data_IF_336443188431
#
_entry.id   IF_336443188431
#
_cell.length_a   1.000
_cell.length_b   1.000
_cell.length_c   1.000
_cell.angle_alpha   90.00
_cell.angle_beta   90.00
_cell.angle_gamma   90.00
#
_symmetry.space_group_name_H-M   'P 1'
#
loop_
_entity.id
_entity.type
_entity.pdbx_description
1 polymer ?
#
# COMPACT_ATOMS: atom_id res chain seq x y z
N UNK A 1 12.04 11.91 22.40
CA UNK A 1 11.10 12.37 21.26
C UNK A 1 11.60 13.15 19.95
N UNK A 2 11.90 14.43 20.38
CA UNK A 2 12.40 15.47 19.65
C UNK A 2 13.85 15.24 18.95
N UNK A 3 14.91 14.26 19.18
CA UNK A 3 15.67 14.05 18.19
C UNK A 3 15.69 12.95 17.31
N UNK A 4 14.22 12.14 17.14
CA UNK A 4 13.95 11.79 16.21
C UNK A 4 12.92 11.84 15.78
N UNK A 5 11.69 13.23 16.01
CA UNK A 5 10.79 13.30 15.25
C UNK A 5 11.31 14.21 14.44
N UNK A 6 12.50 15.48 14.56
CA UNK A 6 12.60 15.96 13.27
C UNK A 6 12.79 15.35 11.86
N UNK A 7 14.08 14.25 11.66
CA UNK A 7 14.55 13.45 11.09
C UNK A 7 13.46 12.66 10.90
N UNK A 8 12.84 12.05 11.39
CA UNK A 8 11.35 11.23 11.23
C UNK A 8 10.52 12.44 9.73
N UNK A 9 10.43 13.62 10.08
CA UNK A 9 9.28 14.44 9.64
C UNK A 9 9.80 14.30 8.38
N UNK A 10 11.43 14.92 8.03
CA UNK A 10 12.27 15.35 6.78
C UNK A 10 11.73 14.32 5.86
N UNK A 11 12.08 12.96 6.68
CA UNK A 11 12.06 11.73 6.03
C UNK A 11 10.44 11.27 4.98
N UNK A 12 9.63 11.40 6.35
CA UNK A 12 7.95 11.51 5.67
C UNK A 12 7.87 12.97 4.27
N UNK A 13 8.64 13.93 4.76
CA UNK A 13 8.22 15.07 3.44
C UNK A 13 8.96 14.72 2.15
N UNK A 14 10.24 13.94 1.96
CA UNK A 14 10.97 13.44 1.82
C UNK A 14 10.40 12.06 0.18
N UNK A 15 9.83 11.22 0.94
CA UNK A 15 8.89 10.63 0.46
C UNK A 15 7.52 11.24 -0.16
N UNK A 16 6.70 11.76 0.34
CA UNK A 16 5.89 12.49 -0.06
C UNK A 16 6.00 13.19 -1.38
N UNK A 17 7.00 13.88 -1.73
CA UNK A 17 7.48 14.74 -2.58
C UNK A 17 8.05 13.07 -3.76
N UNK A 18 8.39 12.45 -3.16
CA UNK A 18 8.32 11.06 -4.36
C UNK A 18 7.13 10.52 -5.02
N UNK A 19 6.15 10.19 -3.79
CA UNK A 19 5.09 9.83 -3.77
C UNK A 19 4.02 10.53 -5.28
N UNK A 20 4.61 12.02 -5.29
CA UNK A 20 3.97 12.99 -6.17
C UNK A 20 4.65 12.82 -7.78
N UNK A 21 6.08 12.68 -7.71
CA UNK A 21 6.49 12.57 -8.51
C UNK A 21 6.16 10.80 -9.52
N UNK A 22 6.29 9.88 -8.89
CA UNK A 22 5.51 8.84 -9.32
C UNK A 22 4.08 8.99 -10.58
N UNK A 23 2.91 9.88 -9.97
CA UNK A 23 2.13 10.32 -10.78
C UNK A 23 2.87 10.05 -11.99
N UNK A 24 3.60 11.76 -12.63
CA UNK A 24 3.67 11.64 -14.16
C UNK A 24 4.59 10.71 -14.32
N UNK A 25 5.03 10.04 -13.79
CA UNK A 25 6.66 9.18 -13.82
C UNK A 25 5.93 8.13 -14.51
N UNK A 26 5.02 7.09 -13.99
CA UNK A 26 3.87 6.19 -14.42
C UNK A 26 3.21 6.56 -15.69
N UNK A 27 2.68 7.90 -16.08
CA UNK A 27 1.78 8.13 -17.36
C UNK A 27 2.79 8.18 -18.20
N UNK A 28 3.89 8.81 -18.05
CA UNK A 28 5.10 8.77 -19.15
C UNK A 28 5.46 7.37 -19.60
N UNK A 29 5.42 6.43 -18.26
CA UNK A 29 5.58 5.14 -19.00
C UNK A 29 4.62 4.48 -19.97
N UNK A 30 3.30 4.65 -19.25
CA UNK A 30 2.24 4.10 -20.51
C UNK A 30 2.10 4.61 -22.09
N UNK A 31 2.42 6.45 -21.73
CA UNK A 31 2.07 7.01 -23.15
C UNK A 31 3.19 7.10 -23.58
N UNK A 32 4.67 6.99 -23.14
CA UNK A 32 5.45 7.92 -24.17
C UNK A 32 6.65 6.64 -23.94
N UNK A 33 6.65 5.50 -23.02
CA UNK A 33 7.59 4.64 -23.46
C UNK A 33 7.81 4.46 -24.48
N UNK A 34 9.29 3.00 -24.70
CA UNK A 34 9.59 2.59 -26.03
C UNK A 34 10.17 1.28 -25.31
N UNK A 35 9.48 0.32 -24.12
CA UNK A 35 10.34 -0.52 -23.56
C UNK A 35 9.72 -1.84 -24.12
N UNK A 36 8.83 -1.55 -24.84
CA UNK A 36 8.40 -2.82 -25.73
C UNK A 36 7.84 -2.49 -27.30
N UNK A 37 7.87 -3.12 -28.35
CA UNK A 37 7.48 -3.00 -29.50
C UNK A 37 5.90 -3.37 -29.66
N UNK A 38 5.63 -4.58 -28.89
CA UNK A 38 4.68 -5.11 -28.96
C UNK A 38 3.01 -4.57 -28.84
N UNK A 39 3.36 -3.75 -27.38
CA UNK A 39 1.93 -3.27 -26.85
C UNK A 39 2.21 -1.54 -25.98
N UNK A 40 1.37 -0.69 -26.53
CA UNK A 40 1.65 0.52 -26.45
C UNK A 40 0.16 0.93 -25.88
N UNK A 41 -0.16 1.88 -25.59
CA UNK A 41 -1.26 2.91 -24.82
C UNK A 41 -2.42 2.30 -25.81
N UNK A 42 -2.66 2.40 -26.99
CA UNK A 42 -3.65 1.55 -28.14
C UNK A 42 -3.53 0.74 -28.33
N UNK A 43 -3.44 -0.35 -27.36
CA UNK A 43 -3.18 -2.00 -27.28
C UNK A 43 -5.09 -2.07 -27.08
N UNK A 44 -5.48 -3.00 -27.44
CA UNK A 44 -6.92 -3.23 -27.10
C UNK A 44 -6.82 -4.18 -25.75
N UNK A 45 -7.70 -3.76 -24.47
CA UNK A 45 -7.30 -5.13 -24.08
C UNK A 45 -8.80 -5.84 -24.20
N UNK A 46 -9.10 -6.87 -24.58
CA UNK A 46 -9.77 -8.07 -24.47
C UNK A 46 -10.42 -8.77 -22.53
N UNK A 47 -11.18 -7.88 -22.65
CA UNK A 47 -11.48 -8.90 -20.92
C UNK A 47 -10.71 -8.12 -19.91
N UNK A 48 -11.01 -7.12 -19.48
CA UNK A 48 -10.11 -6.38 -18.14
C UNK A 48 -10.35 -7.05 -16.93
N UNK A 49 -9.11 -8.00 -17.02
CA UNK A 49 -8.89 -8.94 -16.24
C UNK A 49 -9.17 -8.47 -14.63
N UNK A 50 -10.63 -8.77 -13.73
CA UNK A 50 -11.04 -7.79 -12.44
C UNK A 50 -10.25 -9.19 -11.16
N UNK A 51 -9.13 -9.32 -10.92
CA UNK A 51 -9.00 -9.92 -9.97
C UNK A 51 -9.49 -9.89 -8.67
N UNK A 52 -11.22 -10.86 -8.25
CA UNK A 52 -11.42 -10.07 -7.46
C UNK A 52 -11.36 -11.63 -6.48
N UNK A 53 -11.10 -11.65 -5.21
CA UNK A 53 -10.39 -12.58 -4.45
C UNK A 53 -9.28 -13.80 -4.78
N UNK A 54 -8.62 -13.92 -5.94
CA UNK A 54 -8.28 -15.06 -6.59
C UNK A 54 -8.95 -15.44 -7.43
N UNK A 55 -9.83 -14.29 -8.05
CA UNK A 55 -10.73 -14.99 -9.62
C UNK A 55 -10.37 -14.33 -10.38
N UNK A 56 -10.12 -14.35 -11.38
CA UNK A 56 -10.24 -13.56 -12.48
C UNK A 56 -11.88 -13.00 -12.91
N UNK A 57 -12.16 -12.14 -13.21
CA UNK A 57 -13.49 -11.66 -14.14
C UNK A 57 -13.21 -10.90 -15.40
N UNK A 58 -13.48 -11.25 -16.37
CA UNK A 58 -13.71 -10.67 -17.69
C UNK A 58 -15.07 -9.70 -18.17
N UNK A 59 -14.90 -8.23 -17.94
CA UNK A 59 -16.01 -7.67 -18.54
C UNK A 59 -16.09 -7.06 -19.94
N UNK A 60 -16.94 -7.80 -20.50
CA UNK A 60 -16.98 -7.67 -22.19
C UNK A 60 -16.90 -6.38 -22.72
N UNK A 61 -16.45 -5.24 -22.31
CA UNK A 61 -16.56 -3.75 -22.87
C UNK A 61 -14.84 -3.62 -23.37
N UNK A 62 -14.40 -3.18 -24.26
CA UNK A 62 -13.16 -3.03 -25.66
C UNK A 62 -13.25 -1.94 -24.94
N UNK A 63 -11.99 -1.26 -24.43
CA UNK A 63 -10.85 -0.08 -24.19
C UNK A 63 -9.67 -0.32 -24.36
N UNK A 64 -8.86 0.41 -24.63
CA UNK A 64 -7.24 1.02 -24.63
C UNK A 64 -6.99 0.87 -23.41
N UNK A 65 -5.48 0.27 -23.58
CA UNK A 65 -4.80 -0.08 -22.52
C UNK A 65 -4.74 1.45 -21.33
N UNK A 66 -4.49 2.69 -22.47
CA UNK A 66 -4.34 3.99 -21.50
C UNK A 66 -5.58 4.31 -21.17
N UNK A 67 -7.03 4.24 -22.06
CA UNK A 67 -8.21 4.81 -21.72
C UNK A 67 -8.17 3.89 -19.98
N UNK A 68 -7.92 2.85 -19.80
CA UNK A 68 -7.99 2.14 -18.79
C UNK A 68 -7.54 2.47 -17.37
N UNK A 69 -6.02 2.86 -17.86
CA UNK A 69 -4.93 3.51 -17.15
C UNK A 69 -5.12 4.74 -16.68
N UNK A 70 -5.49 5.43 -17.33
CA UNK A 70 -5.98 7.18 -17.15
C UNK A 70 -7.28 6.98 -16.13
N UNK A 71 -8.23 5.93 -16.11
CA UNK A 71 -9.19 6.24 -15.16
C UNK A 71 -8.98 5.60 -13.71
N UNK A 72 -7.68 4.69 -13.43
CA UNK A 72 -7.05 4.28 -12.60
C UNK A 72 -6.36 5.61 -12.13
N UNK A 73 -5.19 5.69 -12.46
CA UNK A 73 -4.47 7.19 -12.26
C UNK A 73 -5.02 8.40 -11.47
N UNK A 74 -6.59 8.79 -12.30
CA UNK A 74 -7.33 9.65 -11.80
C UNK A 74 -7.92 9.41 -10.59
N UNK A 75 -8.60 7.67 -10.32
CA UNK A 75 -8.67 7.30 -9.20
C UNK A 75 -7.65 7.15 -7.89
N UNK A 76 -6.27 7.27 -8.21
CA UNK A 76 -5.49 7.24 -7.29
C UNK A 76 -5.19 8.89 -7.37
N UNK A 77 -5.06 9.63 -7.97
CA UNK A 77 -5.03 11.06 -7.52
C UNK A 77 -6.40 11.55 -6.55
N UNK A 78 -7.32 10.97 -6.80
CA UNK A 78 -8.58 11.50 -6.16
C UNK A 78 -8.35 10.83 -4.42
N UNK A 79 -7.92 9.56 -4.67
CA UNK A 79 -7.55 8.70 -3.43
C UNK A 79 -6.60 9.72 -2.28
N UNK A 80 -5.69 10.07 -3.16
CA UNK A 80 -4.15 10.63 -2.61
C UNK A 80 -4.54 12.18 -2.29
N UNK A 81 -5.47 13.03 -3.03
CA UNK A 81 -6.37 14.44 -2.89
C UNK A 81 -6.80 14.08 -1.25
N UNK A 82 -7.48 13.19 -1.13
CA UNK A 82 -8.07 12.73 0.05
C UNK A 82 -7.21 12.78 1.29
N UNK A 83 -6.41 11.38 0.90
CA UNK A 83 -5.09 11.30 2.00
C UNK A 83 -4.55 12.72 2.27
N UNK A 84 -3.88 13.39 1.91
CA UNK A 84 -3.67 14.60 1.90
C UNK A 84 -4.12 15.94 2.83
N UNK A 85 -5.58 16.01 2.27
CA UNK A 85 -5.98 17.01 3.05
C UNK A 85 -6.79 16.39 4.56
N UNK A 86 -6.97 14.84 4.34
CA UNK A 86 -6.73 14.25 5.60
C UNK A 86 -8.61 13.96 6.32
N UNK A 87 -8.77 13.21 6.83
CA UNK A 87 -10.33 13.23 7.58
C UNK A 87 -10.01 14.17 8.52
N UNK A 88 -9.17 14.61 9.83
CA UNK A 88 -9.22 15.70 10.71
C UNK A 88 -7.63 16.76 10.25
N UNK A 89 -6.79 16.30 9.44
CA UNK A 89 -6.15 17.43 9.66
C UNK A 89 -5.17 17.40 8.67
N UNK A 90 -4.73 18.38 7.59
CA UNK A 90 -3.74 17.93 6.13
C UNK A 90 -2.73 17.26 6.66
N UNK A 91 -1.94 16.93 5.77
CA UNK A 91 -0.19 16.56 5.86
C UNK A 91 0.46 17.50 6.27
N UNK A 92 0.35 18.63 5.82
CA UNK A 92 1.22 20.06 6.07
C UNK A 92 1.14 20.32 7.16
N UNK A 93 0.21 20.56 8.01
CA UNK A 93 -0.35 20.79 9.70
C UNK A 93 0.36 19.60 10.21
N UNK A 94 -0.15 18.11 10.15
CA UNK A 94 0.23 17.51 10.59
C UNK A 94 1.69 16.96 10.94
N UNK A 95 2.69 17.54 10.38
CA UNK A 95 4.11 17.84 9.84
C UNK A 95 4.55 19.20 10.95
N UNK A 96 4.13 19.69 10.72
CA UNK A 96 4.57 21.46 11.49
C UNK A 96 4.59 20.84 13.13
N UNK A 97 3.94 21.01 13.97
CA UNK A 97 4.33 20.49 14.99
C UNK A 97 5.67 19.38 15.19
N UNK A 98 5.58 18.55 14.85
CA UNK A 98 6.43 17.74 14.76
C UNK A 98 8.02 17.90 14.65
N UNK A 99 7.74 18.96 13.43
CA UNK A 99 9.25 19.90 12.46
C UNK A 99 9.57 20.95 13.81
N UNK A 100 8.84 21.55 14.16
CA UNK A 100 8.96 22.93 15.40
C UNK A 100 9.28 22.65 16.15
N UNK A 101 8.43 21.66 17.16
CA UNK A 101 8.78 21.32 18.46
C UNK A 101 8.95 19.66 19.03
N UNK A 102 8.99 18.83 17.86
CA UNK A 102 9.44 17.24 18.09
C UNK A 102 8.39 16.84 18.71
N UNK A 103 6.93 17.44 19.28
CA UNK A 103 6.20 16.91 19.48
C UNK A 103 5.27 15.85 18.45
N UNK A 104 5.61 14.40 18.49
CA UNK A 104 4.81 13.78 17.95
C UNK A 104 3.52 13.46 18.55
N UNK A 105 2.58 14.32 17.94
CA UNK A 105 1.52 14.07 18.46
C UNK A 105 0.69 12.66 17.31
N UNK A 106 0.34 11.98 17.62
CA UNK A 106 -0.77 10.61 16.84
C UNK A 106 -1.34 11.27 16.63
N UNK A 107 -2.08 12.56 16.27
CA UNK A 107 -3.38 12.90 15.17
C UNK A 107 -2.74 12.79 13.90
N UNK A 108 -3.70 11.65 13.56
CA UNK A 108 -3.22 11.09 12.12
C UNK A 108 -3.89 11.49 10.90
N UNK A 109 -2.84 12.27 9.93
CA UNK A 109 -3.52 12.26 8.88
C UNK A 109 -3.29 10.78 8.63
N UNK A 110 -4.07 10.79 7.00
CA UNK A 110 -4.14 9.03 6.49
C UNK A 110 -2.78 9.54 5.81
N UNK A 111 -1.71 10.43 5.13
CA UNK A 111 -0.77 10.57 4.13
C UNK A 111 0.23 10.02 5.20
N UNK A 112 0.44 10.43 6.61
CA UNK A 112 1.19 10.09 7.39
C UNK A 112 1.30 8.53 7.86
N UNK A 113 0.22 8.31 7.80
CA UNK A 113 0.04 6.76 8.17
C UNK A 113 0.36 5.95 7.07
N UNK A 114 0.03 6.41 5.56
CA UNK A 114 0.49 5.34 4.59
C UNK A 114 1.78 5.47 4.58
N UNK A 115 2.89 6.46 4.27
CA UNK A 115 3.98 6.14 4.22
C UNK A 115 4.74 5.57 4.85
N UNK A 116 3.99 6.07 6.77
CA UNK A 116 4.68 5.01 7.70
C UNK A 116 4.39 3.82 7.52
N UNK A 117 3.53 3.11 6.98
CA UNK A 117 3.23 1.41 7.26
C UNK A 117 3.55 0.76 6.18
N UNK A 118 3.70 1.63 4.45
CA UNK A 118 4.32 1.40 3.67
C UNK A 118 6.11 1.16 3.79
N UNK A 119 6.67 2.26 4.49
CA UNK A 119 7.78 1.93 4.60
C UNK A 119 8.22 0.71 5.66
N UNK A 120 7.24 0.47 6.72
CA UNK A 120 7.23 -0.52 7.56
C UNK A 120 7.63 -2.03 7.06
N UNK A 121 6.42 -1.85 6.28
CA UNK A 121 6.10 -3.26 5.08
C UNK A 121 7.45 -3.13 3.87
N UNK A 122 7.88 -2.12 3.64
CA UNK A 122 9.35 -2.38 2.96
C UNK A 122 10.35 -3.35 3.74
N UNK A 123 10.82 -2.68 4.94
CA UNK A 123 11.55 -3.53 5.94
C UNK A 123 11.57 -4.85 6.41
N UNK A 124 9.82 -4.94 6.48
CA UNK A 124 9.93 -6.17 6.79
C UNK A 124 9.82 -7.62 5.60
N UNK A 125 9.20 -6.59 4.34
CA UNK A 125 9.13 -7.29 3.17
C UNK A 125 11.10 -8.05 3.00
N UNK A 126 11.68 -7.04 3.27
CA UNK A 126 13.44 -7.26 2.67
C UNK A 126 14.13 -8.31 3.85
N UNK A 127 13.46 -8.46 5.32
CA UNK A 127 13.55 -8.97 6.11
C UNK A 127 13.50 -10.58 5.77
N UNK A 128 11.94 -11.06 5.56
CA UNK A 128 11.37 -12.06 4.93
C UNK A 128 12.22 -12.30 3.32
N UNK A 129 12.28 -11.92 2.32
CA UNK A 129 13.00 -11.82 1.37
C UNK A 129 15.01 -12.43 1.66
N UNK A 130 15.02 -11.93 2.53
CA UNK A 130 16.88 -11.92 3.49
C UNK A 130 16.96 -13.50 3.52
N UNK A 131 15.92 -13.31 4.35
CA UNK A 131 15.67 -15.28 5.56
C UNK A 131 15.49 -16.13 4.18
N UNK A 132 14.37 -16.21 3.53
CA UNK A 132 13.83 -16.70 2.28
C UNK A 132 15.06 -16.72 1.38
N UNK A 133 15.56 -16.45 1.11
CA UNK A 133 16.74 -16.52 0.24
C UNK A 133 17.88 -17.40 0.39
N UNK A 134 18.32 -16.86 1.92
CA UNK A 134 19.49 -17.96 3.04
C UNK A 134 18.51 -19.06 3.02
N UNK A 135 17.50 -19.90 2.52
CA UNK A 135 16.61 -21.26 2.66
C UNK A 135 16.77 -21.60 1.49
N UNK A 136 17.26 -20.72 0.30
CA UNK A 136 16.86 -21.60 -0.96
C UNK A 136 15.46 -21.50 -1.42
N UNK A 137 14.72 -20.20 -1.05
CA UNK A 137 13.09 -20.55 -1.31
C UNK A 137 13.31 -18.97 -1.94
N UNK A 138 13.45 -19.02 -3.54
CA UNK A 138 13.41 -17.52 -3.83
C UNK A 138 12.35 -17.03 -4.09
N UNK A 139 11.39 -16.05 -4.49
CA UNK A 139 10.40 -14.95 -4.74
C UNK A 139 10.72 -14.26 -6.03
N UNK A 140 9.99 -15.55 -6.97
CA UNK A 140 9.48 -14.88 -8.53
C UNK A 140 8.49 -14.63 -8.43
N UNK A 141 8.45 -12.98 -9.58
CA UNK A 141 7.60 -13.15 -10.47
C UNK A 141 6.54 -14.20 -10.97
N UNK A 142 5.13 -14.08 -11.74
CA UNK A 142 4.52 -15.08 -12.38
C UNK A 142 5.22 -15.15 -13.47
N UNK A 143 5.54 -15.22 -14.83
CA UNK A 143 5.91 -15.47 -16.20
C UNK A 143 5.71 -14.59 -17.31
N UNK A 144 6.60 -13.90 -17.90
CA UNK A 144 6.50 -12.38 -17.87
C UNK A 144 4.93 -12.12 -18.92
N UNK A 145 4.05 -11.32 -18.94
CA UNK A 145 3.39 -10.73 -20.02
C UNK A 145 3.99 -9.60 -20.48
N UNK A 146 3.36 -8.91 -21.51
CA UNK A 146 4.41 -7.84 -22.02
C UNK A 146 3.97 -6.62 -20.96
N UNK A 147 5.29 -6.15 -21.05
CA UNK A 147 5.66 -5.27 -19.91
C UNK A 147 4.98 -4.00 -19.64
N UNK A 148 4.20 -3.65 -20.23
CA UNK A 148 2.68 -2.18 -20.17
C UNK A 148 1.67 -3.09 -19.58
N UNK A 149 1.69 -4.68 -19.88
CA UNK A 149 0.36 -4.84 -19.73
C UNK A 149 0.56 -5.56 -18.03
N UNK A 150 1.83 -5.87 -17.52
CA UNK A 150 2.53 -6.40 -16.10
C UNK A 150 2.25 -4.60 -15.59
N UNK A 151 2.88 -3.69 -16.07
CA UNK A 151 2.65 -2.35 -15.65
C UNK A 151 1.39 -1.67 -15.26
N UNK A 152 0.24 -2.30 -16.30
CA UNK A 152 -1.16 -2.15 -16.07
C UNK A 152 -1.59 -2.57 -14.68
N UNK A 153 -1.28 -4.12 -14.24
CA UNK A 153 -2.44 -5.06 -13.76
C UNK A 153 -1.56 -4.91 -12.33
N UNK A 154 -0.24 -4.26 -12.09
CA UNK A 154 0.48 -3.85 -10.89
C UNK A 154 -0.89 -2.67 -10.35
N UNK A 155 -0.57 -1.46 -11.44
CA UNK A 155 -1.83 -0.27 -11.49
C UNK A 155 -2.78 -0.91 -10.70
N UNK A 156 -3.71 -1.87 -11.72
CA UNK A 156 -5.04 -2.03 -10.98
C UNK A 156 -5.23 -2.53 -10.09
N UNK A 157 -4.49 -3.51 -9.36
CA UNK A 157 -4.10 -4.52 -8.30
C UNK A 157 -5.10 -4.78 -6.80
N UNK A 158 -4.60 -2.87 -6.91
CA UNK A 158 -4.59 -2.40 -5.71
C UNK A 158 -6.54 -1.72 -5.18
N UNK A 159 -6.89 -1.67 -6.41
CA UNK A 159 -8.55 -1.47 -6.13
C UNK A 159 -8.94 -2.56 -6.03
N UNK A 160 -8.68 -3.96 -7.11
CA UNK A 160 -9.90 -4.85 -7.25
C UNK A 160 -8.97 -6.17 -5.74
N UNK A 161 -8.01 -5.63 -5.39
CA UNK A 161 -7.48 -6.59 -4.06
C UNK A 161 -7.62 -6.04 -2.91
N UNK A 162 -8.30 -4.63 -2.80
CA UNK A 162 -8.11 -3.94 -1.53
C UNK A 162 -10.07 -4.09 -1.19
N UNK A 163 -10.73 -4.05 -2.65
CA UNK A 163 -12.07 -4.63 -2.02
C UNK A 163 -12.43 -5.49 -1.48
N UNK A 164 -11.74 -6.66 -2.66
CA UNK A 164 -12.24 -8.29 -2.71
C UNK A 164 -11.62 -8.77 -0.69
N UNK A 165 -10.36 -8.41 -0.10
CA UNK A 165 -9.75 -8.45 0.83
C UNK A 165 -10.26 -7.87 2.00
N UNK A 166 -10.26 -6.58 1.77
CA UNK A 166 -10.37 -5.51 2.81
C UNK A 166 -11.99 -5.20 3.24
N UNK A 167 -12.60 -4.77 1.92
CA UNK A 167 -13.76 -4.30 2.20
C UNK A 167 -15.02 -5.64 2.36
N UNK A 168 -14.89 -6.27 1.60
CA UNK A 168 -15.69 -7.75 1.72
C UNK A 168 -14.68 -8.56 2.50
N UNK A 169 -14.10 -9.04 2.67
CA UNK A 169 -13.78 -9.99 3.86
C UNK A 169 -13.16 -9.61 5.76
N UNK A 170 -13.18 -8.54 5.48
CA UNK A 170 -12.78 -7.48 6.90
C UNK A 170 -14.21 -6.40 6.98
N UNK A 171 -14.58 -5.80 6.13
CA UNK A 171 -15.33 -4.65 6.39
C UNK A 171 -16.58 -5.44 6.66
N UNK A 172 -17.26 -6.02 5.55
CA UNK A 172 -18.77 -6.64 6.11
C UNK A 172 -18.75 -7.18 6.92
N UNK A 173 -17.50 -8.44 7.60
CA UNK A 173 -17.70 -9.16 9.10
C UNK A 173 -17.56 -8.13 10.12
N UNK A 174 -16.98 -6.97 9.95
CA UNK A 174 -16.76 -6.50 11.34
C UNK A 174 -17.50 -5.34 11.56
N UNK A 175 -18.81 -4.75 10.51
CA UNK A 175 -20.02 -4.70 10.32
C UNK A 175 -20.96 -5.23 11.21
N UNK A 176 -20.62 -6.45 10.37
CA UNK A 176 -21.65 -8.19 11.25
C UNK A 176 -21.74 -7.87 12.73
N UNK A 177 -20.28 -7.79 12.84
CA UNK A 177 -20.21 -8.52 14.42
C UNK A 177 -19.99 -7.05 15.64
N UNK A 178 -19.97 -5.88 14.98
CA UNK A 178 -19.85 -4.77 16.15
C UNK A 178 -20.70 -3.65 15.92
N UNK A 179 -21.98 -4.00 14.16
CA UNK A 179 -22.91 -2.96 14.65
C UNK A 179 -23.98 -2.86 15.44
N UNK A 180 -24.84 -2.16 16.16
CA UNK A 180 -25.55 -2.47 16.53
C UNK A 180 -26.96 -1.73 16.44
N UNK A 181 -27.01 -1.55 14.78
CA UNK A 181 -28.19 -0.89 13.70
C UNK A 181 -27.64 -1.55 12.51
N UNK A 182 -29.02 -1.51 12.22
CA UNK A 182 -28.94 -2.05 10.56
C UNK A 182 -29.79 -0.55 10.22
N UNK A 183 -28.18 0.21 9.43
CA UNK A 183 -28.32 1.35 8.79
C UNK A 183 -27.57 1.36 7.48
N UNK A 184 -27.93 1.71 6.45
CA UNK A 184 -27.47 1.52 5.07
C UNK A 184 -26.42 2.42 5.47
N UNK A 185 -26.77 3.92 5.92
CA UNK A 185 -25.12 4.95 6.14
C UNK A 185 -24.60 4.75 6.86
N UNK A 186 -24.86 3.88 7.78
CA UNK A 186 -23.46 3.12 8.66
C UNK A 186 -22.86 2.16 8.20
N UNK A 187 -23.95 1.09 7.67
CA UNK A 187 -22.83 0.02 6.65
C UNK A 187 -20.99 0.72 5.96
N UNK A 188 -22.13 1.64 4.94
CA UNK A 188 -21.32 1.85 3.75
C UNK A 188 -19.90 3.03 5.22
N UNK A 189 -20.59 4.09 5.92
CA UNK A 189 -19.44 4.55 6.50
C UNK A 189 -18.27 3.49 7.54
N UNK A 190 -19.02 2.34 7.51
CA UNK A 190 -18.08 0.95 8.30
C UNK A 190 -17.27 0.82 7.47
N UNK A 191 -17.67 0.32 6.18
CA UNK A 191 -16.69 0.59 5.26
C UNK A 191 -15.73 1.14 4.45
N UNK A 192 -16.05 2.42 4.41
CA UNK A 192 -15.10 2.92 4.69
C UNK A 192 -13.85 3.52 5.46
N UNK A 193 -14.36 3.30 6.58
CA UNK A 193 -13.42 3.64 7.87
C UNK A 193 -13.94 2.71 8.99
N UNK A 194 -13.65 1.42 9.65
CA UNK A 194 -14.10 0.49 10.49
C UNK A 194 -14.10 1.30 11.72
N UNK A 195 -12.83 1.57 12.53
CA UNK A 195 -12.62 2.29 14.09
C UNK A 195 -13.07 2.96 14.09
N UNK A 196 -13.74 3.93 13.04
CA UNK A 196 -14.27 5.56 13.09
C UNK A 196 -15.83 5.23 13.67
N UNK A 197 -16.17 4.19 12.72
CA UNK A 197 -17.76 4.31 12.68
C UNK A 197 -18.54 3.19 13.09
N UNK A 198 -17.93 2.17 13.53
CA UNK A 198 -18.41 0.98 14.95
C UNK A 198 -18.10 1.51 16.17
N UNK A 199 -18.45 1.20 16.78
CA UNK A 199 -18.28 1.07 18.19
C UNK A 199 -17.78 -0.36 18.92
N UNK A 200 -16.34 -0.31 18.51
CA UNK A 200 -15.11 -1.51 18.39
C UNK A 200 -14.95 -1.30 19.82
N UNK A 201 -15.23 -2.18 20.80
CA UNK A 201 -15.07 -2.23 22.61
C UNK A 201 -13.76 -3.37 22.24
N UNK A 202 -13.30 -4.10 21.87
CA UNK A 202 -12.58 -4.80 21.56
C UNK A 202 -11.76 -5.51 20.29
N UNK A 203 -10.75 -4.87 20.12
CA UNK A 203 -9.54 -5.40 19.16
C UNK A 203 -9.43 -6.55 18.47
N UNK A 204 -9.65 -7.75 19.68
CA UNK A 204 -9.45 -8.75 19.20
C UNK A 204 -9.52 -9.76 18.47
N UNK A 205 -11.23 -9.85 18.19
CA UNK A 205 -12.11 -10.30 16.79
C UNK A 205 -11.47 -9.64 15.94
N UNK A 206 -11.44 -8.53 15.62
CA UNK A 206 -10.98 -7.73 14.14
C UNK A 206 -9.42 -8.09 14.16
N UNK A 207 -8.19 -8.11 15.11
CA UNK A 207 -7.01 -8.78 14.69
C UNK A 207 -7.11 -10.24 14.19
N UNK A 208 -8.24 -11.08 15.30
CA UNK A 208 -7.65 -12.30 14.95
C UNK A 208 -8.48 -12.23 12.70
N UNK A 209 -9.67 -11.56 12.60
CA UNK A 209 -10.09 -11.70 11.50
C UNK A 209 -8.74 -11.13 10.39
N UNK A 210 -8.45 -10.27 10.87
CA UNK A 210 -7.26 -9.90 9.72
C UNK A 210 -6.34 -10.77 9.31
N UNK A 211 -5.57 -11.56 10.58
CA UNK A 211 -5.07 -12.63 10.49
C UNK A 211 -5.31 -14.04 9.48
N UNK A 212 -6.70 -14.09 9.38
CA UNK A 212 -6.99 -14.87 8.91
C UNK A 212 -7.32 -14.54 7.39
N UNK A 213 -7.79 -13.29 7.30
CA UNK A 213 -7.94 -12.98 5.60
C UNK A 213 -6.34 -12.48 5.46
N UNK A 214 -5.42 -12.37 5.85
CA UNK A 214 -4.07 -12.13 5.30
C UNK A 214 -3.37 -13.26 4.55
N UNK A 215 -3.58 -14.51 5.60
CA UNK A 215 -3.53 -15.72 5.41
C UNK A 215 -3.59 -16.36 3.62
N UNK A 216 -5.38 -16.14 4.11
CA UNK A 216 -5.98 -16.10 2.21
C UNK A 216 -5.45 -15.63 1.61
N UNK A 217 -4.68 -13.90 1.63
CA UNK A 217 -4.63 -13.29 0.74
C UNK A 217 -3.16 -13.74 0.01
N UNK A 218 -2.54 -13.82 1.44
CA UNK A 218 -0.85 -14.69 0.74
C UNK A 218 -1.56 -15.99 -0.25
N UNK A 219 -2.21 -17.05 0.23
CA UNK A 219 -2.56 -18.20 -0.33
C UNK A 219 -2.76 -17.66 -1.66
N UNK A 220 -3.46 -16.83 -2.52
CA UNK A 220 -3.97 -16.00 -3.43
C UNK A 220 -3.00 -15.55 -4.13
N UNK A 221 -1.95 -15.49 -3.68
CA UNK A 221 -0.67 -15.04 -4.47
C UNK A 221 -0.13 -16.26 -5.04
N UNK A 222 -0.02 -17.61 -4.68
CA UNK A 222 0.60 -18.63 -4.63
C UNK A 222 -0.45 -19.74 -5.67
N UNK A 223 -1.78 -19.37 -5.51
CA UNK A 223 -2.50 -20.30 -5.83
C UNK A 223 -3.54 -20.11 -7.31
N UNK A 224 -3.61 -18.84 -7.72
CA UNK A 224 -4.06 -17.75 -8.76
C UNK A 224 -3.62 -18.39 -10.16
N UNK A 225 -4.34 -17.92 -10.91
CA UNK A 225 -4.16 -18.35 -12.27
C UNK A 225 -2.65 -17.72 -13.06
N UNK A 226 -2.15 -16.67 -12.63
CA UNK A 226 -0.55 -15.79 -13.00
C UNK A 226 -0.27 -16.29 -11.64
N UNK A 227 0.23 -17.52 -10.87
CA UNK A 227 0.75 -17.48 -9.57
C UNK A 227 2.52 -16.76 -9.55
N UNK A 228 2.39 -16.04 -7.83
CA UNK A 228 4.43 -16.30 -7.76
C UNK A 228 4.62 -17.48 -7.40
N UNK A 229 5.97 -17.93 -6.97
CA UNK A 229 6.81 -18.39 -6.41
C UNK A 229 5.94 -18.74 -4.93
N UNK A 230 6.60 -19.85 -4.48
CA UNK A 230 6.18 -20.04 -2.88
C UNK A 230 6.83 -19.12 -2.20
N UNK A 231 8.24 -18.71 -2.31
CA UNK A 231 8.28 -17.47 -1.51
C UNK A 231 7.96 -16.29 -1.27
N UNK A 232 6.30 -16.22 -2.42
CA UNK A 232 5.86 -14.87 -2.10
C UNK A 232 4.98 -15.02 -1.23
N UNK A 233 4.36 -15.69 -0.73
CA UNK A 233 3.49 -16.58 0.59
C UNK A 233 3.49 -16.33 1.30
N UNK A 234 4.99 -15.52 2.35
CA UNK A 234 5.37 -15.33 3.73
C UNK A 234 5.28 -13.32 3.56
N UNK A 235 5.68 -13.10 2.20
CA UNK A 235 5.82 -11.50 1.83
C UNK A 235 4.45 -11.23 1.73
N UNK A 236 3.75 -11.51 1.07
CA UNK A 236 2.12 -11.46 0.40
C UNK A 236 1.19 -11.70 2.06
N UNK A 237 1.28 -12.83 3.20
CA UNK A 237 0.44 -12.71 4.46
C UNK A 237 1.21 -11.52 4.75
N UNK A 238 2.04 -11.25 5.51
CA UNK A 238 2.64 -9.97 6.14
C UNK A 238 2.49 -8.92 5.86
N UNK A 239 2.49 -8.47 3.99
CA UNK A 239 1.70 -7.40 3.95
C UNK A 239 0.06 -7.70 4.16
N UNK A 240 -0.44 -8.27 4.10
CA UNK A 240 -1.98 -8.37 3.92
C UNK A 240 -2.25 -8.23 5.32
N UNK A 241 -1.41 -8.56 6.48
CA UNK A 241 -1.54 -8.38 8.07
C UNK A 241 -1.14 -6.51 8.13
N UNK A 242 -0.62 -5.95 7.77
CA UNK A 242 -0.07 -4.92 7.50
C UNK A 242 -1.05 -3.96 7.13
N UNK A 243 -2.33 -3.80 5.78
CA UNK A 243 -2.61 -3.28 5.08
C UNK A 243 -4.01 -3.89 5.74
N UNK A 244 -4.22 -4.67 6.11
CA UNK A 244 -5.96 -5.10 6.70
C UNK A 244 -5.44 -4.26 8.28
N UNK A 245 -4.84 -4.15 8.69
CA UNK A 245 -4.40 -3.03 10.07
C UNK A 245 -4.72 -1.70 9.54
N UNK A 246 -4.22 -1.91 8.52
CA UNK A 246 -3.87 -0.14 7.99
C UNK A 246 -5.71 0.43 7.98
N UNK A 247 -6.49 -0.70 6.46
CA UNK A 247 -7.95 -0.69 6.28
C UNK A 247 -8.59 -0.44 8.26
N UNK A 248 -8.28 -1.40 8.86
CA UNK A 248 -9.11 -1.36 10.20
C UNK A 248 -8.81 0.07 10.47
N UNK A 249 -7.82 0.46 10.98
CA UNK A 249 -7.33 1.67 12.13
C UNK A 249 -7.36 3.24 11.34
N UNK A 250 -6.97 3.06 10.05
CA UNK A 250 -7.16 4.40 8.81
C UNK A 250 -7.60 4.49 7.69
N UNK A 251 -8.58 3.52 7.38
CA UNK A 251 -9.83 3.49 6.75
C UNK A 251 -9.10 2.95 5.41
N UNK A 252 -10.39 3.13 4.52
CA UNK A 252 -10.18 2.33 2.99
C UNK A 252 -8.94 3.19 1.93
N UNK A 253 -9.70 4.22 2.08
CA UNK A 253 -8.04 5.35 1.10
C UNK A 253 -6.73 5.31 1.79
N UNK A 254 -6.68 4.37 3.04
CA UNK A 254 -5.04 4.44 3.41
C UNK A 254 -4.67 2.83 2.90
N UNK A 255 -5.54 2.48 3.37
CA UNK A 255 -5.25 0.70 2.86
C UNK A 255 -4.91 0.74 1.31
N UNK A 256 -5.79 0.78 0.27
CA UNK A 256 -5.17 1.09 -0.82
C UNK A 256 -4.04 1.73 -1.10
N UNK A 257 -3.76 3.00 -0.69
CA UNK A 257 -2.77 3.78 -1.01
C UNK A 257 -1.43 3.12 -0.79
N UNK A 258 -1.71 2.40 0.58
CA UNK A 258 -0.05 1.56 1.02
C UNK A 258 0.06 0.45 -0.06
N UNK A 259 -1.26 -0.11 -0.71
CA UNK A 259 -0.86 -1.15 -1.33
C UNK A 259 -0.11 -0.36 -2.72
N UNK A 260 -1.01 0.58 -3.09
CA UNK A 260 -0.19 1.57 -4.58
C UNK A 260 1.12 1.96 -4.45
N UNK A 261 1.39 1.95 -3.09
CA UNK A 261 2.77 2.74 -2.91
C UNK A 261 3.71 1.22 -3.58
N UNK A 262 3.38 -0.20 -2.92
CA UNK A 262 3.87 -1.49 -2.95
C UNK A 262 4.29 -1.46 -4.46
N UNK A 263 3.63 -1.14 -5.36
CA UNK A 263 2.94 -1.40 -6.98
C UNK A 263 3.32 -0.32 -7.68
N UNK A 264 2.41 0.31 -8.02
CA UNK A 264 2.37 1.59 -8.84
C UNK A 264 3.61 2.80 -8.45
N UNK A 265 3.86 2.58 -6.95
CA UNK A 265 4.98 4.08 -6.38
C UNK A 265 5.94 3.59 -7.41
N UNK A 266 6.63 2.26 -6.60
CA UNK A 266 7.80 1.89 -6.85
C UNK A 266 8.02 1.41 -8.50
N UNK A 267 6.93 0.55 -9.06
CA UNK A 267 7.27 -0.02 -10.47
C UNK A 267 7.40 1.57 -11.97
N UNK A 268 6.62 2.66 -10.91
CA UNK A 268 6.87 3.77 -11.85
C UNK A 268 8.74 4.42 -11.90
N UNK A 269 9.00 4.46 -10.97
CA UNK A 269 10.14 4.43 -10.97
C UNK A 269 11.35 3.76 -11.91
N UNK A 270 10.97 2.50 -11.55
CA UNK A 270 11.85 0.84 -12.29
C UNK A 270 11.53 1.35 -13.14
N UNK A 271 10.22 1.51 -14.02
CA UNK A 271 9.78 1.07 -15.38
C UNK A 271 10.39 2.43 -16.36
N UNK A 272 10.62 3.81 -15.82
CA UNK A 272 10.83 5.38 -16.28
C UNK A 272 12.35 4.84 -16.29
N UNK A 273 13.23 4.05 -15.49
CA UNK A 273 14.75 4.53 -15.08
C UNK A 273 15.19 3.02 -16.44
N UNK A 274 14.22 2.48 -16.47
CA UNK A 274 14.51 1.14 -17.68
C UNK A 274 14.56 2.09 -18.86
N UNK A 275 13.83 2.25 -19.08
CA UNK A 275 13.23 3.55 -20.31
C UNK A 275 14.25 4.36 -20.53
N UNK A 276 14.57 5.53 -19.86
CA UNK A 276 15.62 6.25 -19.99
C UNK A 276 17.04 6.19 -19.88
N UNK A 277 17.33 5.23 -19.49
CA UNK A 277 18.83 4.29 -19.92
C UNK A 277 19.24 3.34 -20.23
N UNK A 278 18.06 2.93 -21.27
CA UNK A 278 17.94 1.70 -22.06
C UNK A 278 18.28 0.87 -21.88
N UNK A 279 18.18 0.36 -19.97
CA UNK A 279 18.61 -1.07 -19.48
C UNK A 279 17.45 -1.95 -19.74
N UNK A 280 17.46 -3.35 -19.14
CA UNK A 280 16.60 -4.09 -18.49
C UNK A 280 15.86 -3.55 -17.13
N UNK A 281 14.29 -3.96 -17.22
CA UNK A 281 13.68 -4.02 -16.19
C UNK A 281 14.73 -4.52 -14.68
N UNK A 282 15.16 -5.53 -15.36
CA UNK A 282 16.01 -6.33 -13.91
C UNK A 282 17.46 -5.53 -13.77
N UNK A 283 17.91 -4.72 -14.41
CA UNK A 283 18.91 -3.96 -14.33
C UNK A 283 18.71 -2.69 -13.53
N UNK A 284 17.38 -2.26 -14.01
CA UNK A 284 16.52 -1.17 -13.18
C UNK A 284 16.26 -1.44 -11.87
N UNK A 285 16.04 -2.51 -11.23
CA UNK A 285 15.94 -3.01 -10.20
C UNK A 285 17.67 -2.61 -9.41
N UNK A 286 18.22 -2.73 -9.87
CA UNK A 286 19.90 -2.35 -9.86
C UNK A 286 20.41 -1.15 -9.45
N UNK A 287 19.99 -0.31 -10.20
CA UNK A 287 20.17 1.07 -10.35
C UNK A 287 20.32 1.76 -9.18
N UNK A 288 21.27 2.95 -9.15
CA UNK A 288 22.13 3.31 -8.28
C UNK A 288 20.72 4.43 -7.44
N UNK A 289 19.78 4.80 -8.21
CA UNK A 289 18.34 5.96 -7.80
C UNK A 289 17.71 4.77 -7.01
N UNK A 290 17.40 3.44 -7.69
CA UNK A 290 16.51 2.55 -6.63
C UNK A 290 16.77 1.80 -5.98
N UNK A 291 18.76 1.85 -5.62
CA UNK A 291 19.05 1.45 -4.39
C UNK A 291 19.18 3.02 -3.41
N UNK A 292 19.18 3.96 -3.40
CA UNK A 292 18.85 5.07 -2.93
C UNK A 292 17.61 5.15 -2.22
N UNK A 293 16.43 5.01 -3.28
CA UNK A 293 15.00 4.72 -2.87
C UNK A 293 15.04 3.89 -1.98
N UNK A 294 15.44 2.71 -2.27
CA UNK A 294 15.14 1.59 -1.36
C UNK A 294 15.80 2.03 0.44
N UNK A 295 17.11 2.32 0.35
CA UNK A 295 17.43 2.75 1.64
C UNK A 295 16.74 4.17 1.88
N UNK A 296 16.09 4.63 2.09
CA UNK A 296 15.60 6.08 2.01
C UNK A 296 14.09 5.56 2.45
N UNK A 297 13.31 4.16 2.07
CA UNK A 297 12.06 3.87 2.70
C UNK A 297 12.93 2.86 4.10
N UNK A 298 13.82 2.12 3.60
CA UNK A 298 15.02 1.09 5.22
C UNK A 298 14.67 2.12 6.12
N UNK A 299 15.00 3.54 5.95
CA UNK A 299 15.64 4.00 7.06
C UNK A 299 14.51 4.74 7.33
N UNK A 300 13.03 5.09 6.63
CA UNK A 300 12.12 5.26 7.40
C UNK A 300 11.00 4.24 7.96
N UNK A 301 11.89 2.98 7.32
CA UNK A 301 10.54 1.94 8.02
C UNK A 301 10.97 1.58 9.25
N UNK A 302 12.57 1.50 9.92
CA UNK A 302 12.96 1.69 11.06
C UNK A 302 12.65 2.57 11.96
N UNK A 303 12.92 3.76 11.64
CA UNK A 303 12.80 5.27 12.35
C UNK A 303 10.97 4.94 12.86
N UNK A 304 10.03 4.54 11.27
CA UNK A 304 8.82 4.12 12.11
C UNK A 304 8.54 3.31 13.00
N UNK A 305 9.43 2.37 13.19
CA UNK A 305 8.98 1.30 14.15
C UNK A 305 9.52 1.56 15.56
N UNK A 306 10.57 2.05 15.90
CA UNK A 306 11.29 3.02 16.59
C UNK A 306 10.46 4.02 17.17
N UNK A 307 9.66 4.61 16.47
CA UNK A 307 8.45 5.50 16.74
C UNK A 307 7.44 5.04 17.32
N UNK A 308 6.84 3.81 16.86
CA UNK A 308 5.90 3.02 17.75
C UNK A 308 5.88 2.72 18.64
N UNK A 309 7.67 1.72 18.55
CA UNK A 309 8.02 1.53 20.18
C UNK A 309 7.71 2.41 21.43
N UNK A 310 8.37 3.41 20.62
CA UNK A 310 8.72 4.56 21.67
C UNK A 310 7.31 5.21 22.68
N UNK A 311 6.29 5.34 21.40
CA UNK A 311 4.99 5.49 22.08
C UNK A 311 4.34 4.96 22.62
N UNK A 312 4.79 3.47 22.50
CA UNK A 312 3.69 2.35 22.96
C UNK A 312 4.63 2.51 24.70
N UNK A 313 5.80 2.26 24.80
CA UNK A 313 6.85 2.58 26.24
C UNK A 313 5.63 3.71 27.06
N UNK A 314 5.92 5.39 26.66
CA UNK A 314 5.51 6.20 27.25
C UNK A 314 3.89 6.01 27.83
N UNK A 315 2.80 5.65 26.80
CA UNK A 315 2.05 5.51 27.59
C UNK A 315 1.43 4.60 28.21
N UNK A 316 2.09 3.38 28.41
CA UNK A 316 2.11 2.80 29.34
C UNK A 316 2.91 3.42 30.57
N UNK A 317 3.39 4.41 30.63
CA UNK A 317 4.28 5.12 31.84
C UNK A 317 3.44 5.68 32.10
N UNK A 318 2.27 6.41 31.10
CA UNK A 318 1.14 7.87 31.01
C UNK A 318 0.33 6.97 32.48
N UNK A 319 0.09 5.75 31.85
CA UNK A 319 -0.84 4.58 32.63
C UNK A 319 -0.55 4.24 33.79
N UNK A 320 0.62 3.74 33.92
CA UNK A 320 0.73 3.47 35.65
C UNK A 320 0.88 4.60 36.41
N UNK A 321 1.15 6.18 36.17
CA UNK A 321 0.91 7.17 36.89
C UNK A 321 -0.19 7.32 37.27
N UNK A 322 -0.87 7.55 36.47
CA UNK A 322 -2.52 7.66 36.79
C UNK A 322 -3.13 7.01 37.67
N UNK A 323 -2.50 5.69 37.76
CA UNK A 323 -3.29 4.85 38.81
C UNK A 323 -2.29 4.18 39.94
N UNK A 324 -1.26 4.80 40.35
CA UNK A 324 -0.22 5.13 41.61
C UNK A 324 -0.79 6.67 41.99
#
# INVERSE_FOLDING_TARGET
MQALGIPYSALLSVIFGLMILAFPLGAYVVFNSNLEDSVRYDFPLSGFNFFFVGIGFEIPIQFELGDAFIGLWCGFIILFSIAFLGPKTNFLKALSPVMSEGKYETKSNYLVSIIKWFAILIVISGIIDFVQQSLGIPTEPPQQSDILIQFFNVTAAPFSEEIGFRVMLIGIPLFLIYSQRLSIKLFLKSLWHPTQSLNISENKKAIILIVIVAIIFGLAHIISAEPWSFGKFAQATASGIIIGWVYFKHGFPSAILVHWATNYFIFSYIYFLADINEITIKNAFSHSLTNSLEILLIITGIISIAMLFLNYVNLKKEKKLETS
#
